data_IF_546559669297
#
_entry.id   IF_546559669297
#
_cell.length_a   1.000
_cell.length_b   1.000
_cell.length_c   1.000
_cell.angle_alpha   90.00
_cell.angle_beta   90.00
_cell.angle_gamma   90.00
#
_symmetry.space_group_name_H-M   'P 1'
#
loop_
_entity.id
_entity.type
_entity.pdbx_description
1 polymer ?
#
# COMPACT_ATOMS: atom_id res chain seq x y z
N UNK A 1 1.65 10.09 -18.35
CA UNK A 1 0.92 11.34 -18.27
C UNK A 1 -0.41 9.97 -16.96
N UNK A 2 -1.22 9.01 -17.82
CA UNK A 2 -2.03 8.17 -16.74
C UNK A 2 -1.45 7.70 -15.63
N UNK A 3 -0.27 7.03 -15.92
CA UNK A 3 0.63 6.01 -14.78
C UNK A 3 1.17 7.19 -13.62
N UNK A 4 1.41 8.29 -13.94
CA UNK A 4 1.77 8.98 -12.90
C UNK A 4 0.91 9.24 -11.87
N UNK A 5 -0.14 10.04 -12.59
CA UNK A 5 -1.40 9.83 -11.46
C UNK A 5 -1.66 8.99 -10.71
N UNK A 6 -1.76 7.48 -11.14
CA UNK A 6 -1.80 6.24 -10.68
C UNK A 6 -1.03 6.01 -9.49
N UNK A 7 0.13 6.19 -10.05
CA UNK A 7 1.19 6.14 -8.38
C UNK A 7 1.32 7.16 -8.13
N UNK A 8 0.91 8.57 -7.73
CA UNK A 8 0.94 9.23 -6.83
C UNK A 8 -0.43 8.96 -6.07
N UNK A 9 -1.72 8.51 -6.75
CA UNK A 9 -2.71 8.34 -5.99
C UNK A 9 -2.24 7.01 -5.14
N UNK A 10 -1.91 5.85 -5.57
CA UNK A 10 -0.75 4.63 -4.92
C UNK A 10 -0.19 4.84 -3.94
N UNK A 11 0.79 6.06 -3.89
CA UNK A 11 1.65 6.37 -2.81
C UNK A 11 1.04 7.48 -1.41
N UNK A 12 0.14 8.36 -2.10
CA UNK A 12 -0.66 9.25 -1.07
C UNK A 12 -2.16 7.24 0.11
N UNK A 13 -2.08 6.75 -0.74
CA UNK A 13 -3.06 5.94 -0.12
C UNK A 13 -2.47 5.01 0.72
N UNK A 14 -1.62 3.94 0.10
CA UNK A 14 -0.24 3.45 0.54
C UNK A 14 1.09 3.81 1.17
N UNK A 15 0.57 5.25 1.74
CA UNK A 15 2.20 5.73 2.20
C UNK A 15 1.62 5.53 3.84
N UNK A 16 2.33 7.05 4.40
CA UNK A 16 2.14 6.87 6.11
C UNK A 16 2.44 8.52 6.70
N UNK A 17 1.50 9.23 5.49
CA UNK A 17 1.42 10.56 5.85
C UNK A 17 -0.19 10.73 6.80
N UNK A 18 0.18 11.57 8.04
CA UNK A 18 -0.89 11.67 8.46
C UNK A 18 -1.97 12.75 7.55
N UNK A 19 -3.26 12.24 7.64
CA UNK A 19 -4.27 13.37 6.79
C UNK A 19 -4.56 14.33 7.56
N UNK A 20 -4.59 15.42 6.55
CA UNK A 20 -5.46 16.53 7.01
C UNK A 20 -6.59 17.40 6.30
N UNK A 21 -7.07 18.45 6.27
CA UNK A 21 -8.17 19.09 5.20
C UNK A 21 -7.94 18.88 3.79
N UNK A 22 -6.93 18.57 3.08
CA UNK A 22 -6.08 19.10 2.29
C UNK A 22 -6.67 17.33 0.76
N UNK A 23 -5.64 16.49 2.37
CA UNK A 23 -4.98 14.87 2.04
C UNK A 23 -5.20 13.95 2.51
N UNK A 24 -6.05 12.91 2.57
CA UNK A 24 -6.19 11.83 2.76
C UNK A 24 -5.29 11.22 4.13
N UNK A 25 -5.20 10.76 4.85
CA UNK A 25 -4.52 9.81 5.65
C UNK A 25 -3.95 8.47 4.98
N UNK A 26 -2.39 8.18 4.59
CA UNK A 26 -2.07 6.81 4.62
C UNK A 26 -2.67 5.90 5.53
N UNK A 27 -2.51 4.87 4.78
CA UNK A 27 -2.62 3.26 5.30
C UNK A 27 -2.04 2.91 6.63
N UNK A 28 -0.89 3.49 5.96
CA UNK A 28 0.07 2.99 7.10
C UNK A 28 0.54 4.24 8.25
N UNK A 29 -0.46 5.19 8.33
CA UNK A 29 -0.64 6.24 9.45
C UNK A 29 -0.55 5.21 11.14
N UNK A 30 0.52 5.88 11.61
CA UNK A 30 0.69 5.15 12.91
C UNK A 30 0.84 3.33 12.65
N UNK A 31 1.64 3.04 11.67
CA UNK A 31 1.51 1.07 11.42
C UNK A 31 2.56 0.66 12.47
N UNK A 32 2.11 0.03 13.49
CA UNK A 32 3.37 -0.72 14.10
C UNK A 32 4.46 -1.07 13.51
N UNK A 33 5.73 -1.31 13.87
CA UNK A 33 6.78 -1.27 13.58
C UNK A 33 7.24 -3.03 13.80
N UNK A 34 6.90 -3.87 13.03
CA UNK A 34 6.69 -5.56 13.56
C UNK A 34 7.78 -6.72 12.78
N UNK A 35 8.66 -6.97 13.42
CA UNK A 35 9.78 -8.22 12.50
C UNK A 35 8.81 -8.88 11.55
N UNK A 36 9.15 -9.80 10.50
CA UNK A 36 8.24 -10.49 9.55
C UNK A 36 8.69 -11.88 10.63
N UNK A 37 7.23 -12.42 10.68
CA UNK A 37 7.25 -13.82 11.59
C UNK A 37 5.92 -14.24 11.08
N UNK A 38 6.02 -16.02 11.71
CA UNK A 38 5.01 -16.45 11.66
C UNK A 38 3.69 -15.78 12.62
N UNK A 39 4.14 -15.82 13.87
CA UNK A 39 3.24 -15.55 15.20
C UNK A 39 2.96 -14.18 14.65
N UNK A 40 2.91 -13.28 13.93
CA UNK A 40 2.66 -11.90 13.29
C UNK A 40 1.91 -11.40 12.45
N UNK A 41 1.81 -12.90 11.27
CA UNK A 41 0.52 -13.10 10.18
C UNK A 41 -0.45 -13.83 11.15
N UNK A 42 -0.34 -14.39 11.69
CA UNK A 42 -1.52 -15.17 12.70
C UNK A 42 -2.21 -14.00 13.42
N UNK A 43 -1.58 -13.08 13.82
CA UNK A 43 -1.62 -11.72 14.97
C UNK A 43 -2.25 -11.22 13.87
N UNK A 44 -1.99 -10.64 12.86
CA UNK A 44 -2.50 -9.60 12.02
C UNK A 44 -3.75 -10.36 11.21
N UNK A 45 -3.86 -11.40 11.34
CA UNK A 45 -5.49 -12.52 10.99
C UNK A 45 -6.43 -12.04 11.98
N UNK A 46 -6.10 -12.57 13.39
CA UNK A 46 -6.70 -12.73 14.53
C UNK A 46 -7.28 -10.92 14.64
N UNK A 47 -6.68 -9.92 14.42
CA UNK A 47 -6.99 -8.61 14.35
C UNK A 47 -7.65 -7.98 13.27
N UNK A 48 -8.17 -8.55 12.33
CA UNK A 48 -9.60 -8.40 11.58
C UNK A 48 -10.80 -8.90 11.81
N UNK A 49 -10.98 -7.39 12.06
CA UNK A 49 -12.65 -7.94 12.89
C UNK A 49 -14.17 -7.74 12.00
N UNK A 50 -13.59 -6.62 10.74
CA UNK A 50 -14.91 -6.16 10.02
C UNK A 50 -14.62 -6.44 8.30
N UNK A 51 -14.60 -7.83 7.83
CA UNK A 51 -14.40 -8.14 6.50
C UNK A 51 -15.48 -8.93 6.18
N UNK A 52 -15.42 -8.47 4.38
CA UNK A 52 -16.69 -9.35 4.42
C UNK A 52 -16.39 -10.13 2.53
N UNK A 53 -15.10 -9.56 2.22
CA UNK A 53 -14.25 -9.98 1.36
C UNK A 53 -13.72 -10.78 1.12
N UNK A 54 -12.68 -11.08 0.35
CA UNK A 54 -11.40 -11.52 0.51
C UNK A 54 -10.70 -11.10 0.68
N UNK A 55 -9.39 -11.87 1.92
CA UNK A 55 -8.43 -10.94 2.58
C UNK A 55 -7.30 -11.40 1.30
N UNK A 56 -5.56 -10.08 1.44
CA UNK A 56 -4.99 -10.45 0.10
C UNK A 56 -3.61 -9.63 1.55
N UNK A 57 -2.77 -10.08 1.22
CA UNK A 57 -1.44 -9.03 1.44
C UNK A 57 -1.09 -8.16 0.21
N UNK A 58 -1.03 -6.57 0.75
CA UNK A 58 -0.64 -5.58 0.01
C UNK A 58 0.99 -5.03 0.26
N UNK A 59 1.92 -5.93 -0.06
CA UNK A 59 3.48 -5.16 0.51
C UNK A 59 4.46 -4.25 -0.37
N UNK A 60 5.52 -3.67 0.06
CA UNK A 60 6.39 -3.18 -0.13
C UNK A 60 7.42 -4.35 -1.13
N UNK A 61 7.99 -3.84 -2.18
CA UNK A 61 9.18 -4.84 -2.55
C UNK A 61 9.69 -5.05 -1.30
N UNK A 62 10.49 -4.60 -0.56
CA UNK A 62 11.45 -4.21 0.65
C UNK A 62 10.39 -5.54 1.44
N UNK A 63 9.47 -5.34 2.01
CA UNK A 63 8.70 -6.03 2.67
C UNK A 63 8.49 -7.61 2.29
N UNK A 64 8.27 -7.65 0.52
CA UNK A 64 8.30 -8.87 -0.03
C UNK A 64 9.80 -9.86 0.59
N UNK A 65 10.58 -9.10 -0.32
CA UNK A 65 12.05 -9.83 0.13
C UNK A 65 12.62 -10.21 1.46
N UNK A 66 11.71 -9.68 2.48
CA UNK A 66 11.77 -10.16 4.07
C UNK A 66 11.19 -11.15 4.52
N UNK A 67 9.77 -11.30 3.57
CA UNK A 67 9.18 -12.39 4.01
C UNK A 67 9.61 -13.71 2.98
N UNK A 68 10.24 -13.31 1.94
CA UNK A 68 10.76 -14.69 1.44
C UNK A 68 11.88 -15.26 1.65
N UNK A 69 12.70 -14.22 2.68
CA UNK A 69 13.55 -14.72 3.66
C UNK A 69 13.93 -15.45 5.18
N UNK A 70 12.04 -14.97 5.50
CA UNK A 70 11.78 -15.46 6.52
C UNK A 70 11.43 -17.01 7.20
N UNK A 71 12.06 -17.57 8.19
CA UNK A 71 11.60 -19.10 8.03
C UNK A 71 10.22 -18.64 8.85
N UNK A 72 9.30 -19.74 8.93
CA UNK A 72 8.13 -20.21 9.40
C UNK A 72 8.48 -20.18 11.09
N UNK A 73 9.09 -21.09 11.30
CA UNK A 73 9.93 -21.58 12.88
C UNK A 73 11.01 -20.17 13.31
N UNK A 74 11.19 -18.97 12.81
CA UNK A 74 12.78 -18.51 12.42
C UNK A 74 14.04 -19.15 12.85
N UNK A 75 13.75 -20.49 12.78
CA UNK A 75 15.37 -20.79 12.43
C UNK A 75 15.89 -21.08 10.80
N UNK A 76 17.15 -21.03 11.38
CA UNK A 76 17.81 -21.08 9.30
C UNK A 76 17.87 -22.83 9.48
N UNK A 77 17.25 -23.51 10.21
CA UNK A 77 17.50 -24.80 9.59
C UNK A 77 15.98 -25.60 9.15
N UNK A 78 14.69 -24.80 9.38
CA UNK A 78 13.87 -24.74 8.62
C UNK A 78 13.97 -24.40 7.03
N UNK A 79 13.30 -24.97 6.11
CA UNK A 79 13.46 -24.87 4.95
C UNK A 79 12.33 -24.01 4.71
N UNK A 80 11.11 -24.27 5.67
CA UNK A 80 9.60 -23.71 5.42
C UNK A 80 9.57 -22.09 5.20
N UNK A 81 9.42 -21.20 4.26
CA UNK A 81 9.21 -20.03 4.00
C UNK A 81 8.01 -19.42 4.39
N UNK A 82 7.85 -18.38 5.06
CA UNK A 82 6.74 -17.14 5.89
C UNK A 82 5.27 -17.15 4.00
N UNK A 83 6.96 -16.86 2.54
CA UNK A 83 6.13 -16.84 1.33
C UNK A 83 6.71 -18.17 0.68
N UNK A 84 5.94 -18.84 0.10
CA UNK A 84 6.23 -19.35 -0.69
C UNK A 84 5.30 -18.87 -2.35
N UNK A 85 6.10 -19.07 -3.15
CA UNK A 85 5.27 -18.48 -4.70
C UNK A 85 4.65 -17.01 -4.28
N UNK A 86 3.53 -16.94 -5.07
CA UNK A 86 3.35 -15.63 -4.21
C UNK A 86 2.04 -15.20 -2.95
N UNK A 87 1.97 -16.29 -1.99
CA UNK A 87 0.99 -16.43 -1.67
C UNK A 87 1.60 -16.81 0.15
N UNK A 88 1.25 -16.20 0.89
CA UNK A 88 1.24 -16.00 2.55
C UNK A 88 0.21 -16.40 3.22
N UNK A 89 0.55 -18.23 3.83
CA UNK A 89 -0.12 -18.82 4.54
C UNK A 89 -1.71 -18.68 3.75
N UNK A 90 -1.57 -19.31 2.54
CA UNK A 90 -2.63 -19.23 1.63
C UNK A 90 -3.77 -18.24 0.81
N UNK A 91 -2.99 -17.19 1.54
CA UNK A 91 -3.68 -15.79 1.26
C UNK A 91 -2.54 -15.03 0.30
N UNK A 92 -2.66 -14.52 -0.82
CA UNK A 92 -2.18 -13.96 -2.03
C UNK A 92 -1.90 -12.83 -1.73
N UNK A 93 -0.51 -12.48 -2.18
CA UNK A 93 0.20 -11.32 -2.42
C UNK A 93 0.27 -10.24 -3.45
N UNK A 94 0.16 -8.94 -3.02
CA UNK A 94 -0.05 -8.14 -4.16
C UNK A 94 1.58 -7.23 -3.72
N UNK A 95 1.89 -6.69 -4.76
CA UNK A 95 3.23 -5.76 -4.68
C UNK A 95 3.36 -4.87 -5.53
N UNK A 96 3.46 -3.09 -4.90
CA UNK A 96 3.51 -2.28 -5.63
C UNK A 96 4.65 -1.86 -4.82
N UNK A 97 5.37 -0.98 -5.76
CA UNK A 97 6.56 0.06 -5.19
C UNK A 97 6.51 1.67 -4.60
N UNK A 98 4.60 1.70 -5.11
CA UNK A 98 4.23 3.11 -4.58
C UNK A 98 3.66 2.85 -2.64
N UNK A 99 3.79 1.49 -2.16
CA UNK A 99 3.83 1.21 -1.47
C UNK A 99 5.04 1.61 -0.13
N UNK A 100 5.05 2.13 1.12
CA UNK A 100 5.82 2.65 1.71
C UNK A 100 6.76 1.85 2.09
N UNK A 101 8.01 2.04 2.34
CA UNK A 101 9.11 1.11 2.45
C UNK A 101 9.25 0.54 3.37
N UNK A 102 8.92 -0.92 3.60
CA UNK A 102 8.85 -1.78 4.31
C UNK A 102 7.40 -2.15 4.77
N UNK A 103 6.71 -1.59 4.08
CA UNK A 103 5.17 -1.74 4.43
C UNK A 103 4.51 -2.67 3.97
N UNK A 104 3.76 -3.80 4.91
CA UNK A 104 2.94 -4.43 4.43
C UNK A 104 1.29 -4.22 5.27
N UNK A 105 0.00 -4.68 4.23
CA UNK A 105 -0.94 -4.46 4.74
C UNK A 105 -1.48 -6.05 4.63
N UNK A 106 -2.29 -6.37 5.84
CA UNK A 106 -3.49 -7.91 5.45
C UNK A 106 -4.51 -6.85 5.66
N UNK A 107 -6.09 -7.91 4.94
CA UNK A 107 -7.24 -7.43 4.69
C UNK A 107 -7.82 -7.31 3.51
N UNK A 108 -8.96 -7.29 3.84
CA UNK A 108 -9.98 -6.91 2.49
C UNK A 108 -10.23 -5.26 2.09
N UNK A 109 -9.58 -5.46 1.03
CA UNK A 109 -9.09 -4.13 0.25
C UNK A 109 -10.65 -3.69 -0.40
N UNK A 110 -11.47 -4.48 -0.93
CA UNK A 110 -12.73 -3.90 -1.15
C UNK A 110 -13.47 -2.91 0.06
N UNK A 111 -13.24 -3.03 1.10
CA UNK A 111 -13.37 -1.89 2.30
C UNK A 111 -12.65 -0.75 1.47
N UNK A 112 -11.66 -0.31 0.93
CA UNK A 112 -11.44 0.98 0.38
C UNK A 112 -11.57 1.62 -0.34
N UNK A 113 -12.46 2.59 -0.10
CA UNK A 113 -13.07 3.28 -0.87
C UNK A 113 -12.26 4.46 -1.42
N UNK A 114 -12.51 4.60 -2.71
CA UNK A 114 -11.51 5.46 -3.08
C UNK A 114 -12.55 6.38 -4.03
N UNK A 115 -12.87 8.13 -3.84
CA UNK A 115 -13.44 8.66 -3.80
C UNK A 115 -13.44 9.89 -4.99
N UNK A 116 -13.35 10.24 -6.45
CA UNK A 116 -12.80 11.22 -7.30
C UNK A 116 -13.88 12.42 -7.24
N UNK A 117 -13.52 13.72 -7.34
CA UNK A 117 -14.57 14.72 -8.15
C UNK A 117 -13.85 15.61 -8.71
N UNK A 118 -15.09 15.26 -9.48
CA UNK A 118 -14.71 16.14 -11.23
C UNK A 118 -14.43 15.48 -12.18
N UNK A 119 -13.35 16.08 -13.26
CA UNK A 119 -12.54 15.14 -13.89
C UNK A 119 -11.42 15.29 -14.06
N UNK A 120 -10.41 15.01 -14.75
CA UNK A 120 -9.08 15.21 -14.71
C UNK A 120 -8.86 16.71 -15.90
N UNK A 121 -8.12 17.80 -15.11
CA UNK A 121 -8.12 18.63 -15.64
C UNK A 121 -6.42 18.29 -16.04
N UNK A 122 -6.38 19.32 -17.43
CA UNK A 122 -4.82 19.16 -18.48
C UNK A 122 -5.14 20.50 -18.59
N UNK A 123 -3.68 21.17 -18.26
CA UNK A 123 -3.12 22.42 -18.71
C UNK A 123 -1.88 22.19 -19.38
N UNK A 124 -2.10 22.73 -20.36
CA UNK A 124 -0.58 22.58 -21.36
C UNK A 124 -0.18 23.97 -21.55
N UNK A 125 0.82 24.21 -20.94
CA UNK A 125 1.72 25.55 -20.83
C UNK A 125 2.92 25.20 -21.89
N UNK A 126 3.08 25.86 -23.09
CA UNK A 126 4.70 25.89 -23.81
C UNK A 126 5.23 27.13 -23.48
N UNK A 127 4.91 28.34 -22.72
CA UNK A 127 6.17 28.96 -22.13
C UNK A 127 6.70 29.31 -21.23
N UNK A 128 6.38 28.17 -20.13
CA UNK A 128 7.69 28.21 -18.70
C UNK A 128 8.98 27.44 -19.17
N UNK A 129 8.76 26.46 -19.87
CA UNK A 129 9.61 25.82 -20.47
C UNK A 129 10.66 25.73 -21.93
N UNK A 130 10.24 27.11 -22.51
CA UNK A 130 10.56 27.43 -23.98
C UNK A 130 12.14 27.47 -24.06
N UNK A 131 12.45 27.73 -23.43
CA UNK A 131 13.85 28.23 -23.47
C UNK A 131 14.87 26.99 -23.51
N UNK A 132 13.76 25.61 -22.94
CA UNK A 132 14.51 24.57 -22.75
C UNK A 132 13.80 23.40 -24.00
N UNK A 133 13.44 24.40 -24.90
CA UNK A 133 12.49 23.16 -25.85
C UNK A 133 11.65 22.40 -25.36
N UNK A 134 10.81 22.83 -24.38
CA UNK A 134 10.03 21.75 -23.36
C UNK A 134 8.66 22.13 -23.53
N UNK A 135 7.55 21.50 -23.48
CA UNK A 135 6.36 21.98 -22.95
C UNK A 135 5.83 21.37 -21.52
N UNK A 136 5.33 22.02 -20.60
CA UNK A 136 5.56 22.05 -19.55
C UNK A 136 3.18 21.04 -19.75
N UNK A 137 3.17 19.74 -19.06
CA UNK A 137 2.04 20.10 -18.43
C UNK A 137 1.34 19.43 -17.23
N UNK A 138 0.09 20.08 -16.54
CA UNK A 138 0.12 20.44 -15.55
C UNK A 138 -1.24 19.36 -15.04
N UNK A 139 -0.98 18.50 -14.65
CA UNK A 139 -3.01 17.29 -14.61
C UNK A 139 -3.41 18.18 -12.90
N UNK A 140 -4.54 18.49 -13.02
CA UNK A 140 -4.77 18.10 -11.77
C UNK A 140 -6.00 17.14 -11.60
N UNK A 141 -6.32 16.56 -10.74
CA UNK A 141 -7.46 15.67 -10.00
C UNK A 141 -7.40 15.60 -8.51
N UNK A 142 -8.91 16.00 -8.28
CA UNK A 142 -9.14 15.19 -6.90
C UNK A 142 -9.65 13.95 -6.19
N UNK A 143 -9.01 13.46 -5.35
CA UNK A 143 -9.11 12.29 -4.71
C UNK A 143 -9.02 12.33 -3.21
N UNK A 144 -9.89 11.17 -2.70
CA UNK A 144 -9.91 11.38 -1.31
C UNK A 144 -9.99 9.69 -0.94
N UNK A 145 -9.97 9.30 -0.53
CA UNK A 145 -9.58 7.52 -0.32
C UNK A 145 -9.77 7.54 1.32
N UNK A 146 -10.34 6.69 1.67
CA UNK A 146 -10.79 5.37 3.52
C UNK A 146 -11.07 4.38 3.32
N UNK A 147 -10.53 3.83 4.41
CA UNK A 147 -11.08 2.50 4.63
C UNK A 147 -12.37 2.86 5.66
N UNK A 148 -13.47 1.97 5.19
CA UNK A 148 -14.89 2.06 5.40
C UNK A 148 -15.23 1.60 6.71
N UNK A 149 -14.57 0.66 6.81
CA UNK A 149 -14.06 -0.33 8.27
C UNK A 149 -13.18 -0.43 8.93
N UNK A 150 -12.72 0.45 9.64
CA UNK A 150 -11.21 0.45 10.29
C UNK A 150 -11.20 -1.02 10.62
N UNK A 151 -11.29 -2.19 11.11
CA UNK A 151 -11.29 -3.59 11.21
C UNK A 151 -10.72 -4.13 10.29
N UNK A 152 -11.02 -3.87 8.84
CA UNK A 152 -11.13 -4.27 7.92
C UNK A 152 -9.78 -4.99 6.89
N UNK A 153 -8.78 -3.86 7.48
CA UNK A 153 -7.33 -3.60 6.98
C UNK A 153 -6.97 -2.97 8.30
N UNK A 154 -5.35 -4.48 8.30
CA UNK A 154 -4.51 -3.63 9.22
C UNK A 154 -3.30 -3.73 8.60
N UNK A 155 -2.23 -2.44 8.87
CA UNK A 155 -1.32 -2.36 8.23
C UNK A 155 0.39 -2.46 9.68
N UNK A 156 1.19 -2.47 9.05
CA UNK A 156 2.46 -2.87 9.76
C UNK A 156 3.65 -2.34 8.85
N UNK A 157 4.72 -1.92 9.85
CA UNK A 157 6.14 -2.08 8.96
C UNK A 157 7.16 -2.34 8.95
N UNK A 158 7.95 -3.55 8.74
CA UNK A 158 8.92 -3.80 8.67
C UNK A 158 10.34 -2.95 9.72
N UNK A 159 10.86 -2.96 10.31
CA UNK A 159 12.18 -2.32 10.76
C UNK A 159 13.33 -2.47 10.08
#
# INVERSE_FOLDING_TARGET
IVNALIAKLEQTIFGDAVGDTTKPAGIFNGAQVVAPSYAGVCDAEAALTDYLGDKRFVMSPTAKSSFKQTTISGEKSDLRLLMQGNEVDGYPVSSSSNVVTGGYAFGDFSELVVAQWGGIDIVVDPYTLATKNAIRLVINAFFDAKVRREGAIKAYKIA
#
